data_IF_537470506313
#
_entry.id   IF_537470506313
#
_cell.length_a   1.000
_cell.length_b   1.000
_cell.length_c   1.000
_cell.angle_alpha   90.00
_cell.angle_beta   90.00
_cell.angle_gamma   90.00
#
_symmetry.space_group_name_H-M   'P 1'
#
loop_
_entity.id
_entity.type
_entity.pdbx_description
1 polymer ?
#
# COMPACT_ATOMS: atom_id res chain seq x y z
N UNK A 1 23.38 26.20 4.60
CA UNK A 1 22.13 26.77 5.10
C UNK A 1 21.88 25.22 5.53
N UNK A 2 21.90 24.88 6.49
CA UNK A 2 21.40 23.22 7.08
C UNK A 2 19.81 23.53 7.22
N UNK A 3 19.42 24.51 7.41
CA UNK A 3 17.98 24.55 7.51
C UNK A 3 16.92 24.36 5.78
N UNK A 4 17.76 24.47 4.97
CA UNK A 4 17.37 24.46 3.75
C UNK A 4 17.03 23.03 2.83
N UNK A 5 17.95 22.36 3.97
CA UNK A 5 17.64 20.81 3.71
C UNK A 5 16.39 20.22 4.16
N UNK A 6 16.03 21.00 4.85
CA UNK A 6 14.99 20.28 5.90
C UNK A 6 13.39 21.22 5.09
N UNK A 7 13.41 21.90 4.18
CA UNK A 7 12.41 22.37 3.69
C UNK A 7 11.99 21.72 2.20
N UNK A 8 10.96 21.22 1.94
CA UNK A 8 10.73 20.31 0.77
C UNK A 8 10.14 21.48 -0.04
N UNK A 9 10.50 21.72 -1.32
CA UNK A 9 10.00 22.46 -2.52
C UNK A 9 8.39 21.95 -2.38
N UNK A 10 7.54 23.42 -2.40
CA UNK A 10 6.00 22.74 -2.39
C UNK A 10 5.34 22.25 -3.41
N UNK A 11 5.86 22.15 -4.57
CA UNK A 11 5.25 21.40 -5.43
C UNK A 11 5.43 19.51 -5.93
N UNK A 12 6.93 19.43 -4.83
CA UNK A 12 7.55 17.88 -4.80
C UNK A 12 6.46 17.58 -3.59
N UNK A 13 6.28 18.62 -2.70
CA UNK A 13 5.75 18.08 -1.33
C UNK A 13 4.16 17.18 -1.84
N UNK A 14 3.44 18.65 -2.52
CA UNK A 14 2.33 17.84 -3.25
C UNK A 14 2.36 16.79 -3.62
N UNK A 15 3.13 16.73 -4.47
CA UNK A 15 3.18 15.06 -5.43
C UNK A 15 3.12 14.26 -3.94
N UNK A 16 4.12 14.18 -3.48
CA UNK A 16 4.42 13.36 -2.43
C UNK A 16 2.92 12.84 -1.31
N UNK A 17 2.51 13.72 -1.43
CA UNK A 17 1.30 14.17 -0.15
C UNK A 17 -0.06 13.61 -0.80
N UNK A 18 -0.22 13.84 -2.00
CA UNK A 18 -1.36 13.78 -2.94
C UNK A 18 -0.61 13.02 -4.22
N UNK A 19 0.38 11.65 -4.49
CA UNK A 19 0.34 11.46 -5.90
C UNK A 19 -0.99 10.89 -6.03
N UNK A 20 -0.81 11.25 -7.88
CA UNK A 20 -2.23 11.07 -9.04
C UNK A 20 -1.52 9.43 -9.19
N UNK A 21 -2.14 8.54 -8.56
CA UNK A 21 -2.15 6.99 -9.26
C UNK A 21 -3.27 6.94 -10.76
N UNK A 22 -2.60 5.95 -11.43
CA UNK A 22 -3.27 5.91 -12.41
C UNK A 22 -4.59 4.80 -12.15
N UNK A 23 -4.80 4.06 -13.03
CA UNK A 23 -5.90 3.11 -13.11
C UNK A 23 -5.18 1.59 -12.18
N UNK A 24 -6.41 1.78 -10.93
CA UNK A 24 -5.79 0.18 -10.24
C UNK A 24 -5.61 -1.16 -11.10
N UNK A 25 -4.63 -1.57 -10.71
CA UNK A 25 -4.04 -2.80 -11.15
C UNK A 25 -4.66 -4.00 -10.28
N UNK A 26 -5.83 -4.89 -10.27
CA UNK A 26 -5.93 -5.76 -9.51
C UNK A 26 -5.52 -6.92 -9.60
N UNK A 27 -6.04 -7.84 -8.34
CA UNK A 27 -4.68 -8.78 -8.80
C UNK A 27 -5.66 -10.16 -7.16
N UNK A 28 -5.09 -11.05 -7.50
CA UNK A 28 -5.87 -11.83 -6.38
C UNK A 28 -4.59 -12.24 -5.81
N UNK A 29 -4.68 -13.08 -4.64
CA UNK A 29 -3.75 -13.37 -3.53
C UNK A 29 -4.61 -14.12 -2.39
N UNK A 30 -3.98 -15.26 -2.52
CA UNK A 30 -4.19 -16.05 -0.94
C UNK A 30 -2.94 -15.84 0.06
N UNK A 31 -3.80 -15.60 1.61
CA UNK A 31 -2.75 -15.24 2.40
C UNK A 31 -3.77 -15.09 3.95
N UNK A 32 -2.85 -14.59 4.70
CA UNK A 32 -4.03 -14.20 6.13
C UNK A 32 -4.23 -13.17 6.67
N UNK A 33 -4.56 -12.76 7.23
CA UNK A 33 -4.42 -11.53 7.96
C UNK A 33 -3.54 -11.60 9.54
N UNK A 34 -2.49 -10.59 9.38
CA UNK A 34 -1.55 -10.68 10.52
C UNK A 34 -1.97 -9.69 11.90
N UNK A 35 -2.22 -8.30 11.10
CA UNK A 35 -3.21 -7.57 12.08
C UNK A 35 -4.22 -6.37 11.50
N UNK A 36 -4.78 -6.18 12.40
CA UNK A 36 -6.03 -5.09 12.14
C UNK A 36 -5.40 -4.09 12.80
N UNK A 37 -6.10 -2.58 12.06
CA UNK A 37 -6.09 -1.76 12.71
C UNK A 37 -6.97 -1.38 12.39
N UNK A 38 -8.08 -0.90 13.72
CA UNK A 38 -9.20 -0.98 13.13
C UNK A 38 -9.63 0.92 13.44
N UNK A 39 -8.79 1.77 14.03
CA UNK A 39 -8.64 3.12 13.64
C UNK A 39 -8.52 3.62 12.50
N UNK A 40 -7.27 2.99 11.78
CA UNK A 40 -7.16 3.68 10.71
C UNK A 40 -7.66 2.82 9.50
N UNK A 41 -8.17 1.77 9.66
CA UNK A 41 -9.05 1.14 8.69
C UNK A 41 -7.71 0.38 7.56
N UNK A 42 -6.91 -0.15 8.29
CA UNK A 42 -5.67 -0.60 7.49
C UNK A 42 -5.47 -2.36 8.45
N UNK A 43 -4.54 -2.87 7.50
CA UNK A 43 -4.61 -4.54 7.96
C UNK A 43 -2.89 -4.71 7.41
N UNK A 44 -2.23 -5.31 7.82
CA UNK A 44 -0.98 -6.96 7.69
C UNK A 44 -1.40 -7.89 7.36
N UNK A 45 -1.02 -7.91 6.10
CA UNK A 45 -1.26 -9.44 5.14
C UNK A 45 0.33 -10.33 4.85
N UNK A 46 -0.26 -11.34 5.39
CA UNK A 46 0.55 -12.48 5.19
C UNK A 46 0.04 -13.10 3.77
N UNK A 47 1.14 -13.12 2.24
CA UNK A 47 0.79 -14.01 1.41
C UNK A 47 1.17 -15.04 1.02
N UNK A 48 0.92 -15.75 0.70
CA UNK A 48 1.68 -16.94 0.16
C UNK A 48 2.40 -16.89 -1.02
N UNK A 49 2.04 -15.95 -1.97
CA UNK A 49 3.33 -15.44 -3.04
C UNK A 49 3.70 -14.09 -2.87
N UNK A 50 4.67 -13.81 -3.22
CA UNK A 50 5.34 -12.37 -2.82
C UNK A 50 4.65 -11.20 -3.96
N UNK A 51 4.27 -10.40 -3.88
CA UNK A 51 4.42 -8.98 -4.85
C UNK A 51 5.55 -7.94 -4.75
N UNK A 52 5.50 -7.64 -5.37
CA UNK A 52 6.83 -7.13 -5.48
C UNK A 52 7.94 -7.09 -4.69
N UNK A 53 7.78 -8.56 -4.55
CA UNK A 53 9.61 -9.19 -3.78
C UNK A 53 9.20 -9.01 -2.35
N UNK A 54 7.92 -8.92 -1.80
CA UNK A 54 7.89 -9.19 -0.18
C UNK A 54 6.26 -10.05 -0.52
N UNK A 55 6.47 -10.48 0.68
CA UNK A 55 4.92 -12.01 0.80
C UNK A 55 4.11 -10.82 2.34
N UNK A 56 5.05 -10.22 2.93
CA UNK A 56 4.15 -9.06 4.05
C UNK A 56 3.91 -7.68 3.46
N UNK A 57 2.72 -7.43 3.38
CA UNK A 57 2.11 -6.17 3.56
C UNK A 57 1.83 -5.60 4.40
N UNK A 58 2.37 -4.26 4.77
CA UNK A 58 1.66 -3.81 5.86
C UNK A 58 1.13 -2.46 5.98
N UNK A 59 -0.09 -2.42 6.64
CA UNK A 59 -0.57 -0.84 6.73
C UNK A 59 -1.54 -0.87 5.50
N UNK A 60 -1.79 -2.22 5.02
CA UNK A 60 -2.49 -1.88 3.70
C UNK A 60 -3.72 -1.06 3.86
N UNK A 61 -4.17 -0.35 3.14
CA UNK A 61 -6.08 0.26 3.47
C UNK A 61 -6.82 -0.72 3.10
N UNK A 62 -7.92 -0.49 3.74
CA UNK A 62 -9.02 -1.57 3.35
C UNK A 62 -9.73 -0.59 2.56
N UNK A 63 -10.88 -0.79 1.21
CA UNK A 63 -11.56 -0.69 0.40
C UNK A 63 -12.77 -0.41 1.40
N UNK A 64 -13.83 0.77 0.87
CA UNK A 64 -14.92 1.00 1.72
C UNK A 64 -16.10 -0.13 1.93
N UNK A 65 -15.88 -1.05 0.94
CA UNK A 65 -16.76 -1.99 1.12
C UNK A 65 -16.11 -3.46 1.78
N UNK A 66 -15.08 -3.27 2.12
CA UNK A 66 -14.75 -4.47 3.05
C UNK A 66 -15.30 -3.90 4.93
N UNK A 67 -16.13 -4.71 5.55
CA UNK A 67 -16.54 -4.63 6.65
C UNK A 67 -15.28 -4.99 7.68
N UNK A 68 -15.06 -4.26 8.76
CA UNK A 68 -14.37 -4.49 10.01
C UNK A 68 -14.90 -6.05 10.71
N UNK A 69 -15.78 -5.51 10.96
CA UNK A 69 -16.45 -7.08 11.78
C UNK A 69 -16.40 -8.31 11.47
N UNK A 70 -16.33 -8.61 10.02
CA UNK A 70 -15.98 -9.50 9.04
C UNK A 70 -14.34 -10.46 8.78
N UNK A 71 -13.47 -9.57 9.56
CA UNK A 71 -12.12 -10.03 9.28
C UNK A 71 -11.73 -10.36 10.52
N UNK A 72 -10.85 -11.77 10.13
CA UNK A 72 -10.24 -12.37 11.49
C UNK A 72 -8.74 -13.07 11.15
N UNK A 73 -8.16 -12.49 11.88
CA UNK A 73 -6.63 -13.01 11.92
C UNK A 73 -5.95 -14.62 11.82
N UNK A 74 -5.12 -14.41 10.56
CA UNK A 74 -5.21 -16.44 10.69
C UNK A 74 -5.74 -17.36 9.98
N UNK A 75 -6.87 -16.73 10.08
CA UNK A 75 -7.75 -17.40 8.39
C UNK A 75 -7.40 -17.49 7.37
N UNK A 76 -7.09 -18.71 6.52
CA UNK A 76 -7.02 -18.14 5.08
C UNK A 76 -7.60 -17.50 4.24
N UNK A 77 -7.51 -16.55 3.64
CA UNK A 77 -8.68 -15.87 2.55
C UNK A 77 -7.92 -15.84 1.54
N UNK A 78 -8.64 -15.37 0.70
CA UNK A 78 -7.94 -14.56 -0.67
C UNK A 78 -9.01 -13.28 -1.11
N UNK A 79 -7.41 -12.45 -0.94
CA UNK A 79 -7.44 -11.37 -0.88
C UNK A 79 -7.57 -10.69 -2.31
N UNK A 80 -8.71 -9.44 -3.07
CA UNK A 80 -8.70 -9.08 -3.89
C UNK A 80 -8.05 -7.80 -3.82
N UNK A 81 -6.29 -7.61 -4.08
CA UNK A 81 -6.02 -6.23 -3.99
C UNK A 81 -6.20 -5.28 -5.14
N UNK A 82 -5.97 -4.02 -4.87
CA UNK A 82 -5.94 -2.92 -6.45
C UNK A 82 -4.83 -2.34 -5.78
N UNK A 83 -3.03 -2.73 -6.79
CA UNK A 83 -2.12 -1.79 -7.29
C UNK A 83 -2.04 -0.41 -7.61
N UNK A 84 -2.17 0.24 -6.69
CA UNK A 84 -2.47 1.71 -7.31
C UNK A 84 -0.75 2.25 -7.55
N UNK A 85 -0.23 2.80 -8.80
CA UNK A 85 1.05 3.51 -9.07
C UNK A 85 0.34 4.54 -9.02
N UNK A 86 1.75 5.80 -9.23
CA UNK A 86 1.99 6.79 -9.47
C UNK A 86 3.35 7.37 -9.47
N UNK A 87 3.47 7.58 -11.32
CA UNK A 87 5.01 7.78 -11.40
C UNK A 87 5.30 9.21 -10.76
N UNK A 88 6.67 9.63 -10.11
CA UNK A 88 6.66 10.65 -9.90
C UNK A 88 7.69 11.57 -11.25
N UNK A 89 7.33 12.82 -11.09
CA UNK A 89 7.85 13.90 -11.95
C UNK A 89 9.16 13.95 -12.03
N UNK A 90 9.84 13.86 -12.64
CA UNK A 90 11.60 14.11 -13.07
C UNK A 90 11.64 15.25 -11.98
N UNK A 91 11.40 16.39 -11.97
CA UNK A 91 11.73 17.17 -10.87
C UNK A 91 11.47 16.21 -9.44
N UNK A 92 10.58 15.86 -9.10
CA UNK A 92 10.76 14.89 -7.69
C UNK A 92 11.97 14.24 -7.90
N UNK A 93 11.87 13.06 -8.75
CA UNK A 93 12.90 12.12 -8.72
C UNK A 93 14.51 12.60 -8.55
N UNK A 94 14.68 13.51 -9.43
CA UNK A 94 15.93 14.35 -9.01
C UNK A 94 15.93 14.93 -7.80
N UNK A 95 15.21 15.57 -7.26
CA UNK A 95 15.01 16.01 -5.88
C UNK A 95 15.59 15.11 -5.00
N UNK A 96 14.61 13.67 -4.69
CA UNK A 96 14.78 12.62 -3.90
C UNK A 96 16.40 11.92 -4.05
N UNK A 97 16.56 12.08 -5.41
CA UNK A 97 18.03 11.24 -5.65
C UNK A 97 19.00 12.09 -4.62
N UNK A 98 19.15 13.32 -5.14
CA UNK A 98 19.51 14.59 -3.91
C UNK A 98 20.21 14.08 -2.60
N UNK A 99 18.75 13.98 -2.34
CA UNK A 99 18.45 13.35 -0.66
C UNK A 99 18.49 11.99 -0.49
N UNK A 100 19.65 11.23 -1.60
CA UNK A 100 19.93 9.79 -1.15
C UNK A 100 18.96 8.46 -1.06
N UNK A 101 17.37 9.56 -1.99
CA UNK A 101 16.47 8.61 -2.26
C UNK A 101 16.23 7.99 -3.54
N UNK A 102 16.46 7.00 -4.00
CA UNK A 102 16.42 6.20 -5.23
C UNK A 102 14.38 6.09 -5.75
N UNK A 103 13.77 7.00 -5.86
CA UNK A 103 12.37 6.51 -5.85
C UNK A 103 12.18 7.13 -7.32
N UNK A 104 11.26 6.44 -7.81
CA UNK A 104 10.48 6.97 -9.16
C UNK A 104 8.92 6.88 -9.08
N UNK A 105 8.69 6.21 -8.41
CA UNK A 105 7.06 5.75 -8.21
C UNK A 105 6.54 5.45 -6.71
N UNK A 106 5.48 5.94 -6.50
CA UNK A 106 4.59 5.23 -5.51
C UNK A 106 3.95 4.13 -6.06
N UNK A 107 3.94 3.62 -4.88
CA UNK A 107 3.03 2.13 -5.04
C UNK A 107 2.72 1.33 -3.64
N UNK A 108 1.06 1.82 -4.04
CA UNK A 108 0.31 1.68 -2.87
C UNK A 108 -0.63 0.40 -3.17
N UNK A 109 -0.72 -0.65 -2.40
CA UNK A 109 -2.15 -1.65 -2.28
C UNK A 109 -3.53 -1.10 -0.91
N UNK A 110 -4.78 -1.52 -1.70
CA UNK A 110 -5.66 -1.91 -1.45
C UNK A 110 -6.38 -3.09 -1.32
N UNK A 111 -6.96 -3.36 -0.25
CA UNK A 111 -7.92 -4.82 -0.16
C UNK A 111 -8.83 -4.36 -0.60
N UNK A 112 -9.77 -4.84 -1.49
CA UNK A 112 -10.53 -4.52 -2.16
C UNK A 112 -11.95 -5.66 -1.60
N UNK A 113 -11.66 -6.93 -1.67
CA UNK A 113 -12.53 -7.46 -1.32
C UNK A 113 -11.83 -8.61 -0.63
N UNK A 114 -12.53 -9.61 0.77
CA UNK A 114 -12.03 -10.78 1.64
C UNK A 114 -12.48 -11.53 0.98
N UNK A 115 -12.20 -12.83 0.56
CA UNK A 115 -13.22 -13.91 1.08
C UNK A 115 -12.32 -15.10 1.67
N UNK A 116 -13.05 -15.54 2.82
CA UNK A 116 -12.57 -16.70 3.78
C UNK A 116 -12.88 -17.99 2.48
N UNK A 117 -11.74 -18.47 2.40
CA UNK A 117 -11.48 -20.00 1.68
C UNK A 117 -11.62 -21.16 2.51
N UNK A 118 -11.12 -20.76 3.74
CA UNK A 118 -10.78 -22.03 4.39
C UNK A 118 -10.99 -22.13 6.32
N UNK A 119 -12.35 -22.18 6.10
CA UNK A 119 -13.03 -21.55 7.95
C UNK A 119 -12.93 -23.23 8.93
N UNK A 120 -12.65 -24.16 8.62
CA UNK A 120 -12.58 -25.52 8.91
C UNK A 120 -11.33 -26.04 8.62
N UNK A 121 -10.15 -25.68 9.31
CA UNK A 121 -9.26 -26.16 9.52
C UNK A 121 -8.85 -26.81 10.61
#
# INVERSE_FOLDING_TARGET
MAKKKDEIPEDINKELESPKFGKPKSMTQSGYILDINEDEKKVDLQLYESVQGTSILEGINLGKDVNLNDLMKGVVCEFKLNELKAKLSKQTVDYLAEQGINLKEIIQYEVAEIKVIDENV
#
